data_IF_219543380680
#
_entry.id   IF_219543380680
#
_cell.length_a   1.000
_cell.length_b   1.000
_cell.length_c   1.000
_cell.angle_alpha   90.00
_cell.angle_beta   90.00
_cell.angle_gamma   90.00
#
_symmetry.space_group_name_H-M   'P 1'
#
loop_
_entity.id
_entity.type
_entity.pdbx_description
1 polymer ?
#
# COMPACT_ATOMS: atom_id res chain seq x y z
N UNK A 1 -17.92 -5.69 1.46
CA UNK A 1 -16.62 -5.89 0.20
C UNK A 1 -15.56 -5.16 0.07
N UNK A 2 -14.72 -5.65 -0.36
CA UNK A 2 -13.44 -4.76 -0.08
C UNK A 2 -12.18 -5.20 -1.03
N UNK A 3 -11.13 -4.42 -1.62
CA UNK A 3 -10.27 -5.26 -2.46
C UNK A 3 -11.04 -5.24 -4.12
N UNK A 4 -12.12 -4.98 -4.53
CA UNK A 4 -12.10 -5.54 -5.75
C UNK A 4 -12.10 -4.27 -6.75
N UNK A 5 -11.54 -4.81 -8.23
CA UNK A 5 -11.83 -4.24 -9.07
C UNK A 5 -12.98 -4.82 -10.15
N UNK A 6 -13.57 -4.01 -10.54
CA UNK A 6 -15.11 -3.70 -10.61
C UNK A 6 -15.36 -2.77 -12.14
N UNK A 7 -15.72 -3.13 -13.22
CA UNK A 7 -15.38 -2.37 -14.49
C UNK A 7 -15.93 -2.80 -15.78
N UNK A 8 -16.15 -1.85 -16.81
CA UNK A 8 -17.30 -2.04 -17.81
C UNK A 8 -18.85 -2.46 -17.70
N UNK A 9 -18.93 -2.62 -16.64
CA UNK A 9 -20.53 -3.18 -15.85
C UNK A 9 -21.80 -2.33 -17.26
N UNK A 10 -22.66 -3.32 -17.46
CA UNK A 10 -23.70 -2.84 -18.95
C UNK A 10 -24.96 -2.49 -17.79
N UNK A 11 -24.89 -2.40 -16.48
CA UNK A 11 -25.68 -1.72 -15.13
C UNK A 11 -25.19 -1.05 -14.32
N UNK A 12 -25.84 -0.91 -12.51
CA UNK A 12 -25.16 -0.45 -11.49
C UNK A 12 -24.21 -1.18 -11.06
N UNK A 13 -22.85 -1.00 -11.11
CA UNK A 13 -21.65 -2.06 -10.51
C UNK A 13 -21.38 -2.64 -9.72
N UNK A 14 -21.71 -1.65 -8.46
CA UNK A 14 -22.36 -1.93 -7.09
C UNK A 14 -23.55 -2.05 -6.77
N UNK A 15 -24.47 -2.53 -6.27
CA UNK A 15 -26.22 -2.35 -5.95
C UNK A 15 -25.98 -2.78 -4.49
N UNK A 16 -26.54 -1.95 -3.49
CA UNK A 16 -27.00 -2.39 -2.55
C UNK A 16 -28.33 -2.63 -2.38
N UNK A 17 -29.36 -3.24 -2.41
CA UNK A 17 -30.72 -3.19 -2.29
C UNK A 17 -31.60 -3.20 -0.83
N UNK A 18 -32.58 -2.93 -0.31
CA UNK A 18 -32.43 -3.47 0.83
C UNK A 18 -31.36 -4.02 2.17
N UNK A 19 -30.01 -3.33 2.03
CA UNK A 19 -29.02 -4.24 2.23
C UNK A 19 -28.48 -2.74 3.35
N UNK A 20 -28.34 -2.74 4.91
CA UNK A 20 -28.14 -2.15 5.57
C UNK A 20 -26.95 -2.44 6.11
N UNK A 21 -26.31 -1.85 6.97
CA UNK A 21 -24.69 -2.07 7.77
C UNK A 21 -23.75 -2.69 6.93
N UNK A 22 -23.44 -2.48 5.46
CA UNK A 22 -22.42 -3.25 5.01
C UNK A 22 -21.10 -2.26 4.59
N UNK A 23 -19.79 -2.86 4.62
CA UNK A 23 -18.81 -1.66 4.20
C UNK A 23 -18.42 -2.27 3.02
N UNK A 24 -18.26 -1.21 2.26
CA UNK A 24 -17.51 -0.86 0.92
C UNK A 24 -16.25 -0.30 0.64
N UNK A 25 -15.30 -0.79 0.99
CA UNK A 25 -13.97 -0.15 1.55
C UNK A 25 -12.56 -0.33 -0.09
N UNK A 26 -12.10 0.23 -0.39
CA UNK A 26 -10.66 0.12 -0.91
C UNK A 26 -11.36 -0.54 -2.43
N UNK A 27 -12.46 -0.16 -2.73
CA UNK A 27 -12.98 -0.72 -3.92
C UNK A 27 -12.72 -0.30 -5.63
N UNK A 28 -12.32 -0.32 -6.58
CA UNK A 28 -11.96 0.46 -7.82
C UNK A 28 -12.95 0.16 -8.39
N UNK A 29 -13.87 0.87 -9.24
CA UNK A 29 -15.18 1.01 -9.66
C UNK A 29 -15.08 1.73 -11.49
N UNK A 30 -15.20 1.36 -11.94
CA UNK A 30 -15.23 2.22 -13.16
C UNK A 30 -15.71 1.84 -14.60
N UNK A 31 -15.57 2.40 -15.56
CA UNK A 31 -16.19 2.70 -16.70
C UNK A 31 -17.69 1.82 -17.20
N UNK A 32 -18.43 2.06 -15.91
CA UNK A 32 -19.95 1.49 -16.06
C UNK A 32 -20.93 1.76 -16.79
N UNK A 33 -21.50 1.60 -17.61
CA UNK A 33 -22.58 2.25 -18.59
C UNK A 33 -23.54 3.04 -17.37
N UNK A 34 -23.94 2.29 -16.22
CA UNK A 34 -24.79 3.34 -15.52
C UNK A 34 -24.05 3.96 -13.90
N UNK A 35 -25.00 3.81 -12.91
CA UNK A 35 -24.18 4.49 -11.40
C UNK A 35 -22.98 3.26 -10.84
N UNK A 36 -22.20 3.86 -10.53
CA UNK A 36 -20.77 3.27 -9.96
C UNK A 36 -21.20 2.30 -8.87
N UNK A 37 -21.75 3.08 -7.40
CA UNK A 37 -22.18 2.89 -6.50
C UNK A 37 -23.45 2.74 -5.77
N UNK A 38 -24.48 2.27 -6.07
CA UNK A 38 -26.11 2.85 -5.77
C UNK A 38 -26.36 2.10 -4.64
N UNK A 39 -27.07 2.56 -3.92
CA UNK A 39 -27.77 2.19 -2.50
C UNK A 39 -29.30 2.61 -2.78
N UNK A 40 -29.90 1.61 -2.71
CA UNK A 40 -31.50 1.52 -2.68
C UNK A 40 -32.25 0.81 -1.68
N UNK A 41 -32.62 1.63 -0.52
CA UNK A 41 -33.39 1.30 0.80
C UNK A 41 -32.45 0.87 1.68
N UNK A 42 -31.56 1.43 1.46
CA UNK A 42 -30.33 0.53 2.48
C UNK A 42 -29.58 1.74 3.54
N UNK A 43 -29.21 1.14 4.44
CA UNK A 43 -29.00 2.38 5.64
C UNK A 43 -27.79 1.75 6.04
N UNK A 44 -27.06 2.71 7.33
CA UNK A 44 -25.79 2.32 7.96
C UNK A 44 -24.62 1.54 7.05
N UNK A 45 -24.18 2.00 6.01
CA UNK A 45 -23.29 1.73 5.02
C UNK A 45 -22.27 2.71 4.99
N UNK A 46 -20.56 1.75 5.02
CA UNK A 46 -19.90 2.58 5.36
C UNK A 46 -18.91 2.24 3.80
N UNK A 47 -18.94 3.37 3.16
CA UNK A 47 -18.19 3.92 1.73
C UNK A 47 -17.05 4.40 2.01
N UNK A 48 -15.65 3.70 1.63
CA UNK A 48 -14.95 4.26 1.81
C UNK A 48 -13.27 4.12 1.19
N UNK A 49 -12.60 5.02 0.73
CA UNK A 49 -11.47 4.35 0.05
C UNK A 49 -11.44 3.68 -0.86
N UNK A 50 -12.78 4.44 -1.64
CA UNK A 50 -12.99 3.52 -2.95
C UNK A 50 -12.33 4.96 -3.82
N UNK A 51 -12.14 3.89 -5.40
CA UNK A 51 -12.08 4.67 -6.38
C UNK A 51 -12.82 4.78 -7.53
N UNK A 52 -13.69 5.64 -7.72
CA UNK A 52 -15.18 5.45 -8.85
C UNK A 52 -14.94 6.36 -9.72
N UNK A 53 -14.77 5.97 -10.69
CA UNK A 53 -14.45 6.53 -12.04
C UNK A 53 -14.96 6.36 -13.54
N UNK A 54 -15.07 7.17 -14.15
CA UNK A 54 -15.09 7.20 -15.61
C UNK A 54 -16.87 6.79 -15.80
N UNK A 55 -17.66 6.24 -14.98
CA UNK A 55 -19.08 5.33 -14.83
C UNK A 55 -19.80 7.09 -15.49
N UNK A 56 -20.85 6.06 -16.81
CA UNK A 56 -21.63 7.28 -17.68
C UNK A 56 -22.85 8.03 -17.05
N UNK A 57 -23.31 7.36 -15.81
CA UNK A 57 -23.65 7.80 -14.68
C UNK A 57 -23.30 8.56 -13.44
N UNK A 58 -23.94 8.38 -12.57
CA UNK A 58 -23.32 9.24 -11.20
C UNK A 58 -22.33 8.12 -10.47
N UNK A 59 -21.20 8.37 -10.31
CA UNK A 59 -20.41 7.60 -9.40
C UNK A 59 -20.99 6.99 -7.99
N UNK A 60 -21.83 7.75 -7.52
CA UNK A 60 -22.52 7.34 -6.16
C UNK A 60 -24.23 8.01 -6.30
N UNK A 61 -25.00 6.86 -5.83
CA UNK A 61 -26.94 7.25 -6.10
C UNK A 61 -26.98 6.51 -4.73
N UNK A 62 -27.34 7.16 -4.07
CA UNK A 62 -28.30 6.80 -2.56
C UNK A 62 -29.47 7.57 -2.96
N UNK A 63 -30.30 6.22 -3.64
CA UNK A 63 -32.28 6.55 -3.79
C UNK A 63 -33.01 5.75 -3.39
N UNK A 64 -34.43 6.47 -2.96
CA UNK A 64 -35.30 5.10 -2.19
C UNK A 64 -36.53 5.18 -2.97
N UNK A 65 -37.71 4.63 -3.09
CA UNK A 65 -38.94 5.13 -3.19
C UNK A 65 -39.66 5.05 -2.22
N UNK A 66 -40.28 5.94 -1.40
CA UNK A 66 -41.27 5.66 -0.49
C UNK A 66 -40.72 4.49 1.21
N UNK A 67 -39.01 4.46 1.32
CA UNK A 67 -38.38 3.64 1.99
C UNK A 67 -37.50 4.50 2.39
N UNK A 68 -36.23 4.13 3.55
CA UNK A 68 -35.14 5.24 4.13
C UNK A 68 -34.02 4.25 3.48
N UNK A 69 -32.56 5.25 3.05
CA UNK A 69 -31.65 5.09 2.62
C UNK A 69 -30.71 6.02 3.04
N UNK A 70 -31.11 6.07 4.74
CA UNK A 70 -29.98 7.38 6.16
C UNK A 70 -28.93 6.32 6.10
N UNK A 71 -28.01 7.66 7.17
CA UNK A 71 -26.99 6.80 8.43
C UNK A 71 -25.65 6.24 7.26
N UNK A 72 -26.27 6.53 5.96
CA UNK A 72 -24.41 5.97 4.93
C UNK A 72 -23.89 7.31 5.56
N UNK A 73 -22.17 6.43 5.46
CA UNK A 73 -21.51 7.01 5.65
C UNK A 73 -20.70 7.25 4.54
N UNK A 74 -19.82 7.98 3.53
CA UNK A 74 -19.42 7.94 2.20
C UNK A 74 -18.41 9.13 2.35
N UNK A 75 -16.74 8.43 2.91
CA UNK A 75 -15.67 9.46 2.93
C UNK A 75 -14.61 8.81 2.54
N UNK A 76 -13.38 9.78 2.44
CA UNK A 76 -12.31 8.97 1.50
C UNK A 76 -12.41 8.70 0.42
N UNK A 77 -13.29 8.70 -0.53
CA UNK A 77 -13.16 8.13 -1.54
C UNK A 77 -12.92 9.24 -2.96
N UNK A 78 -12.64 8.46 -4.05
CA UNK A 78 -11.94 9.55 -4.91
C UNK A 78 -12.97 9.47 -6.00
N UNK A 79 -13.89 9.93 -6.32
CA UNK A 79 -14.69 10.22 -7.67
C UNK A 79 -13.66 11.00 -8.94
N UNK A 80 -14.23 10.36 -9.88
CA UNK A 80 -13.10 11.18 -10.97
C UNK A 80 -14.30 10.98 -12.22
N UNK A 81 -14.61 12.27 -12.93
CA UNK A 81 -14.92 11.97 -14.57
C UNK A 81 -16.28 11.20 -14.43
N UNK A 82 -16.88 10.75 -13.48
CA UNK A 82 -18.22 10.25 -13.77
C UNK A 82 -19.49 11.07 -13.56
N UNK A 83 -20.55 11.03 -14.34
CA UNK A 83 -22.26 11.44 -14.95
C UNK A 83 -21.90 12.09 -16.42
N UNK A 84 -20.44 11.76 -16.89
CA UNK A 84 -20.28 12.57 -18.45
C UNK A 84 -21.65 11.85 -19.07
N UNK A 85 -22.02 10.82 -18.97
CA UNK A 85 -23.07 10.51 -20.49
C UNK A 85 -24.29 11.37 -19.94
N UNK A 86 -24.36 12.71 -19.20
CA UNK A 86 -25.46 13.49 -18.75
C UNK A 86 -24.86 14.86 -18.88
N UNK A 87 -24.88 15.92 -19.73
CA UNK A 87 -24.54 16.81 -19.80
C UNK A 87 -25.33 17.82 -18.81
N UNK A 88 -26.65 17.68 -18.52
CA UNK A 88 -27.30 18.65 -17.62
C UNK A 88 -27.20 18.26 -16.14
N UNK A 89 -26.48 17.25 -15.27
CA UNK A 89 -25.97 17.19 -14.11
C UNK A 89 -24.78 17.64 -13.80
N UNK A 90 -24.58 18.51 -12.53
CA UNK A 90 -23.52 19.35 -12.25
C UNK A 90 -22.92 18.48 -10.87
N UNK A 91 -23.29 17.18 -10.58
CA UNK A 91 -22.46 16.57 -9.44
C UNK A 91 -22.34 15.19 -9.92
N UNK A 92 -21.04 14.75 -9.21
CA UNK A 92 -20.58 13.23 -9.48
C UNK A 92 -21.57 11.99 -8.59
N UNK A 93 -22.01 12.91 -7.65
CA UNK A 93 -23.25 11.69 -6.95
C UNK A 93 -24.23 12.20 -6.53
N UNK A 94 -25.68 11.91 -6.48
CA UNK A 94 -26.81 11.97 -6.58
C UNK A 94 -27.51 11.32 -4.98
N UNK A 95 -28.70 11.87 -4.54
CA UNK A 95 -29.31 11.74 -3.29
C UNK A 95 -30.94 12.14 -3.55
N UNK A 96 -31.76 10.91 -3.00
CA UNK A 96 -33.37 12.08 -2.38
C UNK A 96 -33.55 11.63 -1.70
N UNK A 97 -34.41 12.90 -1.55
CA UNK A 97 -35.43 12.85 -0.06
C UNK A 97 -34.84 12.98 1.54
N UNK A 98 -34.24 13.07 2.16
CA UNK A 98 -34.38 13.31 3.94
C UNK A 98 -33.15 14.21 3.80
N UNK A 99 -33.66 15.15 4.60
CA UNK A 99 -33.17 16.37 5.45
C UNK A 99 -31.50 15.29 6.44
N UNK A 100 -30.49 15.70 6.13
CA UNK A 100 -28.97 15.74 6.64
C UNK A 100 -28.51 14.02 7.35
N UNK A 101 -29.12 12.64 7.22
CA UNK A 101 -28.68 12.15 7.45
C UNK A 101 -27.91 11.11 6.87
N UNK A 102 -27.45 11.25 5.33
CA UNK A 102 -26.21 10.68 4.67
C UNK A 102 -24.75 11.89 5.32
N UNK A 103 -23.39 11.02 5.90
CA UNK A 103 -22.66 11.88 6.12
C UNK A 103 -21.44 11.65 4.72
N UNK A 104 -21.78 12.65 3.87
CA UNK A 104 -21.20 12.70 2.00
C UNK A 104 -20.07 14.09 2.73
N UNK A 105 -18.37 13.48 3.35
CA UNK A 105 -17.68 14.11 3.51
C UNK A 105 -16.73 13.96 3.41
N UNK A 106 -15.16 14.74 3.22
CA UNK A 106 -13.92 14.19 2.90
C UNK A 106 -13.80 13.24 1.28
N UNK A 107 -14.45 13.39 0.34
CA UNK A 107 -14.23 12.97 -0.70
C UNK A 107 -13.76 14.02 -1.24
N UNK A 108 -12.67 12.97 -2.94
CA UNK A 108 -12.35 13.75 -3.59
C UNK A 108 -13.04 14.05 -4.52
N UNK A 109 -13.24 15.07 -5.53
CA UNK A 109 -14.20 15.33 -6.61
C UNK A 109 -13.28 16.27 -7.74
N UNK A 110 -12.98 15.29 -8.68
CA UNK A 110 -12.11 16.01 -9.59
C UNK A 110 -12.71 17.11 -10.58
N UNK A 111 -14.21 17.30 -10.16
CA UNK A 111 -15.02 18.55 -10.64
C UNK A 111 -15.25 19.92 -9.39
N UNK A 112 -14.64 19.16 -8.87
CA UNK A 112 -15.04 20.61 -7.70
C UNK A 112 -13.94 21.62 -7.75
N UNK A 113 -14.23 22.95 -7.89
CA UNK A 113 -13.68 24.10 -7.94
C UNK A 113 -12.49 24.37 -7.01
N UNK A 114 -12.18 23.51 -5.67
CA UNK A 114 -11.26 23.78 -4.91
C UNK A 114 -12.16 25.38 -3.83
N UNK A 115 -12.81 25.78 -3.83
CA UNK A 115 -13.63 26.04 -2.91
C UNK A 115 -15.36 26.22 -2.43
N UNK A 116 -15.42 26.08 -1.18
CA UNK A 116 -17.10 25.68 -1.11
C UNK A 116 -17.44 24.42 -0.79
N UNK A 117 -18.34 24.07 -0.61
CA UNK A 117 -19.29 22.90 -0.29
C UNK A 117 -19.11 22.45 -1.98
N UNK A 118 -19.15 20.74 -1.98
CA UNK A 118 -19.35 20.29 -3.30
C UNK A 118 -20.85 20.05 -3.39
N UNK A 119 -21.25 20.66 -4.41
CA UNK A 119 -23.19 20.08 -4.17
C UNK A 119 -23.59 18.48 -4.90
N UNK A 120 -24.71 18.09 -3.84
CA UNK A 120 -24.67 16.69 -4.53
C UNK A 120 -26.15 17.17 -5.23
N UNK A 121 -26.15 16.53 -6.67
CA UNK A 121 -27.30 16.43 -7.21
C UNK A 121 -28.97 15.83 -6.89
N UNK A 122 -29.72 15.80 -6.38
CA UNK A 122 -31.18 15.61 -6.11
C UNK A 122 -31.90 16.68 -5.16
N UNK A 123 -32.95 15.64 -4.61
CA UNK A 123 -34.06 15.98 -3.99
C UNK A 123 -33.56 16.70 -2.29
N UNK A 124 -32.58 15.84 -2.01
CA UNK A 124 -32.28 16.29 -0.82
C UNK A 124 -31.66 16.92 -0.42
N UNK A 125 -30.84 18.42 -1.39
CA UNK A 125 -30.07 19.24 -1.06
C UNK A 125 -28.78 19.11 -0.05
N UNK A 126 -28.70 17.51 -0.31
CA UNK A 126 -26.77 17.45 0.52
C UNK A 126 -25.67 18.07 -0.60
N UNK A 127 -24.74 18.07 0.62
CA UNK A 127 -23.17 18.25 -0.15
C UNK A 127 -22.43 17.48 0.54
N UNK A 128 -21.10 17.91 0.14
CA UNK A 128 -19.85 17.51 0.80
C UNK A 128 -19.21 18.79 1.46
N UNK A 129 -19.75 19.19 2.58
CA UNK A 129 -19.21 20.07 3.42
C UNK A 129 -17.80 20.03 3.50
N UNK A 130 -17.14 19.33 3.18
CA UNK A 130 -15.44 19.44 3.56
C UNK A 130 -14.68 18.31 2.51
N UNK A 131 -14.63 18.99 1.08
CA UNK A 131 -14.14 18.15 -0.14
C UNK A 131 -12.87 18.24 0.14
N UNK A 132 -12.13 16.82 -0.35
CA UNK A 132 -10.87 17.20 -0.69
C UNK A 132 -9.90 17.98 -1.33
N UNK A 133 -8.90 18.33 -1.27
CA UNK A 133 -8.40 19.23 -2.46
C UNK A 133 -7.59 18.44 -3.19
N UNK A 134 -7.06 17.19 -2.61
CA UNK A 134 -6.40 15.90 -3.41
C UNK A 134 -6.86 15.26 -3.62
N UNK A 135 -7.02 14.14 -3.99
CA UNK A 135 -6.80 13.02 -4.43
C UNK A 135 -6.57 11.53 -2.62
N UNK A 136 -7.35 11.03 -2.16
CA UNK A 136 -7.02 9.99 -1.67
C UNK A 136 -6.31 8.78 -2.00
N UNK A 137 -4.98 9.21 -1.71
CA UNK A 137 -3.49 8.29 -2.30
C UNK A 137 -3.55 7.44 -1.82
N UNK A 138 -2.81 5.91 -2.15
CA UNK A 138 -2.83 4.79 -1.82
C UNK A 138 -1.55 4.89 -0.71
N UNK A 139 -1.27 4.21 0.19
CA UNK A 139 -0.25 4.04 1.08
C UNK A 139 0.77 2.82 0.25
N UNK A 140 1.94 3.00 0.64
CA UNK A 140 3.27 2.02 0.60
C UNK A 140 4.14 1.82 2.39
N UNK A 141 4.61 0.92 2.29
CA UNK A 141 5.41 0.91 3.67
C UNK A 141 6.47 -0.12 3.65
N UNK A 142 7.37 -0.07 3.78
CA UNK A 142 8.69 -1.21 3.92
C UNK A 142 8.53 -1.73 5.26
N UNK A 143 7.93 -2.95 5.00
CA UNK A 143 8.26 -3.64 6.33
C UNK A 143 9.78 -4.10 6.78
N UNK A 144 9.93 -4.90 5.91
CA UNK A 144 11.32 -5.12 5.96
C UNK A 144 12.42 -5.57 4.06
N UNK A 145 13.77 -4.59 4.40
CA UNK A 145 14.34 -4.80 5.76
C UNK A 145 14.42 -3.46 6.34
N UNK A 146 14.70 -3.33 7.42
CA UNK A 146 14.51 -2.34 7.97
C UNK A 146 16.47 -1.65 8.21
N UNK A 147 16.24 -0.51 9.03
CA UNK A 147 17.39 0.32 9.29
C UNK A 147 18.54 -0.78 10.19
N UNK A 148 19.22 -1.43 9.41
CA UNK A 148 20.20 -2.12 10.44
C UNK A 148 21.43 -2.76 9.22
N UNK A 149 22.22 -3.66 10.01
CA UNK A 149 23.14 -4.59 9.13
C UNK A 149 22.43 -5.74 9.52
N UNK A 150 23.02 -6.72 8.42
CA UNK A 150 22.41 -8.20 8.36
C UNK A 150 24.00 -9.07 8.58
N UNK A 151 23.88 -9.74 9.55
CA UNK A 151 25.52 -10.48 9.21
C UNK A 151 25.27 -11.89 8.26
N UNK A 152 24.06 -11.78 7.26
CA UNK A 152 23.60 -12.85 6.50
C UNK A 152 23.40 -12.36 5.04
N UNK A 153 23.95 -12.41 4.19
CA UNK A 153 23.26 -12.23 2.79
C UNK A 153 22.00 -12.04 2.26
N UNK A 154 21.20 -12.66 2.17
CA UNK A 154 20.01 -12.87 2.72
C UNK A 154 18.75 -12.23 2.86
N UNK A 155 17.89 -10.86 2.63
CA UNK A 155 17.01 -10.14 3.03
C UNK A 155 15.57 -10.81 3.06
N UNK A 156 14.67 -10.42 3.32
CA UNK A 156 13.43 -10.71 3.10
C UNK A 156 12.66 -9.27 2.73
N UNK A 157 12.33 -8.85 1.48
CA UNK A 157 11.67 -7.41 0.80
C UNK A 157 9.96 -8.24 1.04
N UNK A 158 9.88 -7.40 2.46
CA UNK A 158 8.46 -7.11 2.81
C UNK A 158 7.81 -5.97 2.55
N UNK A 159 6.97 -5.76 1.69
CA UNK A 159 5.63 -4.47 1.93
C UNK A 159 4.23 -4.60 2.51
N UNK A 160 3.92 -3.53 2.77
CA UNK A 160 2.95 -3.31 2.68
C UNK A 160 2.05 -1.87 2.25
N UNK A 161 0.80 -2.08 2.83
CA UNK A 161 -0.37 -0.58 2.04
C UNK A 161 -1.51 -0.79 1.53
N UNK A 162 -2.48 -0.22 0.87
CA UNK A 162 -3.57 0.00 0.91
C UNK A 162 -3.65 -1.48 -0.21
N UNK A 163 -4.98 -1.73 -0.09
CA UNK A 163 -5.39 -3.07 -0.61
C UNK A 163 -5.71 -2.82 -2.19
N UNK A 164 -5.92 -1.65 -2.07
CA UNK A 164 -6.25 -1.00 -3.52
C UNK A 164 -5.15 -0.82 -4.71
N UNK A 165 -3.72 -1.09 -4.59
CA UNK A 165 -2.77 -0.50 -5.12
C UNK A 165 -2.86 -1.57 -5.62
N UNK A 166 -2.53 -0.97 -7.45
CA UNK A 166 -3.11 -2.02 -8.64
C UNK A 166 -1.74 -2.79 -8.69
N UNK A 167 -0.27 -2.36 -8.80
CA UNK A 167 0.95 -2.40 -8.93
C UNK A 167 1.81 -1.56 -7.21
N UNK A 168 2.35 -2.14 -6.40
CA UNK A 168 3.11 -2.35 -5.99
C UNK A 168 4.35 -2.55 -6.40
N UNK A 169 5.41 -1.68 -6.64
CA UNK A 169 6.71 -2.20 -7.32
C UNK A 169 8.19 -1.96 -5.96
N UNK A 170 9.78 -2.19 -6.69
CA UNK A 170 10.51 -1.61 -5.49
C UNK A 170 11.21 -1.72 -6.47
N UNK A 171 12.91 -1.29 -5.56
CA UNK A 171 13.93 -1.48 -5.96
C UNK A 171 15.12 -0.95 -5.15
N UNK A 172 16.05 -1.92 -5.57
CA UNK A 172 17.60 -1.84 -4.33
C UNK A 172 18.60 -1.18 -5.39
N UNK A 173 18.54 0.12 -4.97
CA UNK A 173 20.15 1.07 -5.23
C UNK A 173 21.42 0.16 -5.14
N UNK A 174 22.03 -0.50 -6.44
CA UNK A 174 23.15 -0.93 -6.81
C UNK A 174 23.14 -2.38 -6.76
N UNK A 175 21.66 -2.84 -6.72
CA UNK A 175 21.57 -4.28 -6.95
C UNK A 175 20.11 -4.52 -8.51
N UNK A 176 19.45 -3.48 -8.24
CA UNK A 176 18.59 -3.22 -9.03
C UNK A 176 18.81 -2.95 -10.86
N UNK A 177 18.71 -3.22 -11.78
CA UNK A 177 18.59 -2.56 -12.64
C UNK A 177 17.22 -1.69 -13.31
N UNK A 178 16.22 -2.18 -13.24
CA UNK A 178 14.57 -1.99 -13.23
C UNK A 178 13.54 -2.31 -11.72
N UNK A 179 12.89 -1.55 -12.10
CA UNK A 179 11.63 -1.56 -11.14
C UNK A 179 11.36 -3.26 -10.91
N UNK A 180 10.57 -3.90 -9.89
CA UNK A 180 10.40 -5.25 -9.60
C UNK A 180 8.99 -5.07 -9.44
N UNK A 181 8.33 -5.65 -9.66
CA UNK A 181 6.95 -5.71 -9.30
C UNK A 181 6.66 -6.73 -8.06
N UNK A 182 6.14 -5.90 -7.11
CA UNK A 182 5.63 -6.90 -5.95
C UNK A 182 4.61 -7.38 -5.58
N UNK A 183 4.38 -8.71 -5.59
CA UNK A 183 3.06 -9.32 -5.31
C UNK A 183 3.27 -10.16 -4.20
N UNK A 184 4.19 -10.32 -3.50
CA UNK A 184 4.64 -10.97 -2.07
C UNK A 184 5.83 -10.73 -1.45
N UNK A 185 6.08 -11.31 -0.21
CA UNK A 185 7.46 -11.23 0.14
C UNK A 185 8.46 -11.89 -0.50
N UNK A 186 9.60 -11.50 -0.92
CA UNK A 186 10.09 -11.94 -1.55
C UNK A 186 12.24 -12.14 -0.86
N UNK A 187 12.24 -12.74 -1.19
CA UNK A 187 14.33 -13.23 -0.21
C UNK A 187 14.96 -12.60 -1.77
N UNK A 188 16.01 -11.71 -1.15
CA UNK A 188 17.05 -11.11 -2.41
C UNK A 188 18.50 -11.67 -1.56
N UNK A 189 19.18 -12.24 -2.08
CA UNK A 189 20.65 -12.73 -1.99
C UNK A 189 21.47 -11.28 -2.34
N UNK A 190 22.34 -10.78 -1.42
CA UNK A 190 23.19 -9.88 -1.65
C UNK A 190 24.34 -9.87 -1.42
N UNK A 191 25.48 -9.14 -1.86
CA UNK A 191 26.82 -9.60 -1.48
C UNK A 191 27.16 -8.36 -0.16
N UNK A 192 28.27 -8.20 0.54
CA UNK A 192 28.55 -7.16 1.41
C UNK A 192 28.20 -5.59 0.79
N UNK A 193 27.83 -5.20 2.03
CA UNK A 193 28.07 -3.24 0.96
C UNK A 193 26.56 -2.83 1.62
N UNK A 194 26.40 -1.47 1.08
CA UNK A 194 25.29 -0.27 1.94
C UNK A 194 24.75 -0.31 0.67
N UNK A 195 23.13 -0.65 0.99
CA UNK A 195 22.01 -0.54 0.11
C UNK A 195 20.94 0.43 0.20
N UNK A 196 19.85 0.77 -0.73
CA UNK A 196 18.77 1.46 -0.34
C UNK A 196 17.58 0.69 -1.47
N UNK A 197 16.78 0.29 -0.45
CA UNK A 197 15.34 -0.08 -1.29
C UNK A 197 14.64 1.21 -1.10
N UNK A 198 13.97 1.08 -2.10
CA UNK A 198 12.81 1.76 -2.76
C UNK A 198 11.60 1.56 -2.88
N UNK A 199 10.42 1.64 -2.63
CA UNK A 199 9.01 0.92 -2.41
C UNK A 199 8.25 2.15 -3.12
N UNK A 200 7.75 1.70 -4.42
CA UNK A 200 6.48 2.51 -4.46
C UNK A 200 4.98 2.00 -4.85
N UNK A 201 3.97 2.66 -4.78
CA UNK A 201 2.14 2.24 -4.80
C UNK A 201 2.04 3.36 -5.49
N UNK A 202 0.97 2.43 -6.76
CA UNK A 202 0.20 3.16 -7.69
C UNK A 202 -1.30 2.73 -7.88
N UNK A 203 -1.99 3.67 -7.87
CA UNK A 203 -3.65 3.21 -8.34
C UNK A 203 -4.10 3.22 -9.76
N UNK A 204 -5.19 2.75 -10.28
CA UNK A 204 -5.34 2.84 -11.26
C UNK A 204 -5.76 4.27 -12.21
N UNK A 205 -6.11 5.56 -11.27
CA UNK A 205 -6.13 6.58 -11.97
C UNK A 205 -5.09 7.36 -11.90
N UNK A 206 -3.71 6.62 -11.74
CA UNK A 206 -2.41 7.27 -11.82
C UNK A 206 -1.94 8.17 -10.35
N UNK A 207 -2.57 7.99 -9.29
CA UNK A 207 -2.31 8.52 -8.08
C UNK A 207 -0.38 7.38 -7.18
N UNK A 208 0.25 8.09 -7.15
CA UNK A 208 1.64 7.58 -7.21
C UNK A 208 2.70 7.72 -5.36
N UNK A 209 2.84 6.91 -4.62
CA UNK A 209 3.33 7.10 -3.31
C UNK A 209 4.85 6.52 -3.09
N UNK A 210 5.49 6.25 -2.31
CA UNK A 210 6.71 5.77 -2.47
C UNK A 210 7.07 5.91 -1.11
N UNK A 211 7.95 5.12 -0.66
CA UNK A 211 8.65 4.92 0.78
C UNK A 211 10.43 4.47 0.53
N UNK A 212 11.63 4.69 1.28
CA UNK A 212 12.80 4.21 1.40
C UNK A 212 13.28 3.61 2.43
N UNK A 213 14.29 2.72 2.44
CA UNK A 213 15.40 1.99 3.38
C UNK A 213 16.57 1.67 3.20
N UNK A 214 17.55 2.39 4.20
CA UNK A 214 18.89 2.11 3.75
C UNK A 214 19.40 1.15 5.33
N UNK A 215 20.38 -0.40 4.47
CA UNK A 215 20.59 -1.42 5.14
C UNK A 215 21.98 -1.64 4.94
N UNK A 216 22.56 -2.39 5.77
CA UNK A 216 24.04 -3.23 5.23
C UNK A 216 23.73 -4.53 5.22
N UNK A 217 24.72 -5.18 4.36
CA UNK A 217 24.99 -6.17 4.72
C UNK A 217 26.68 -6.35 4.68
N UNK A 218 26.76 -7.32 6.08
CA UNK A 218 28.39 -7.85 6.60
C UNK A 218 28.03 -9.71 6.72
N UNK A 219 27.60 -10.24 5.47
CA UNK A 219 27.84 -11.73 5.66
C UNK A 219 29.60 -12.19 5.85
N UNK A 220 30.25 -11.41 5.80
CA UNK A 220 31.62 -11.78 5.85
C UNK A 220 31.98 -12.98 7.12
N UNK A 221 32.31 -14.01 7.37
CA UNK A 221 32.52 -14.97 8.09
C UNK A 221 33.89 -14.57 8.31
N UNK A 222 34.75 -14.56 9.82
CA UNK A 222 35.92 -14.44 10.40
C UNK A 222 36.24 -15.59 9.98
N UNK A 223 37.89 -15.61 9.13
CA UNK A 223 38.07 -16.96 9.04
C UNK A 223 39.76 -17.15 9.68
N UNK A 224 39.66 -17.92 10.38
CA UNK A 224 41.23 -18.31 11.39
C UNK A 224 42.09 -19.59 10.76
N UNK A 225 43.19 -19.24 10.64
CA UNK A 225 44.14 -20.74 10.36
C UNK A 225 45.36 -20.55 11.47
N UNK A 226 45.82 -21.57 11.95
CA UNK A 226 47.00 -21.96 12.35
C UNK A 226 47.98 -22.39 11.33
N UNK A 227 48.93 -21.10 11.37
CA UNK A 227 50.33 -21.92 10.30
C UNK A 227 51.71 -22.39 10.95
N UNK A 228 51.45 -22.26 12.45
CA UNK A 228 52.62 -22.85 13.68
C UNK A 228 51.68 -23.22 14.86
N UNK A 229 51.77 -24.24 15.53
CA UNK A 229 52.70 -25.12 14.84
C UNK A 229 51.99 -26.21 14.15
N UNK A 230 53.07 -26.72 12.93
CA UNK A 230 52.36 -27.71 11.90
C UNK A 230 52.08 -29.17 12.49
N UNK A 231 51.26 -30.02 11.85
CA UNK A 231 50.87 -31.12 12.49
C UNK A 231 52.50 -32.58 12.41
N UNK A 232 53.51 -31.90 13.54
CA UNK A 232 54.64 -32.98 13.08
C UNK A 232 55.11 -32.76 14.80
N UNK A 233 55.44 -33.99 15.16
CA UNK A 233 56.61 -33.88 16.75
C UNK A 233 57.65 -32.72 16.61
N UNK A 234 57.36 -32.23 17.66
CA UNK A 234 58.38 -31.35 17.84
C UNK A 234 59.41 -32.16 19.07
N UNK A 235 60.66 -31.87 18.91
CA UNK A 235 61.67 -32.09 19.88
C UNK A 235 62.10 -31.27 20.80
N UNK A 236 61.89 -30.14 20.62
CA UNK A 236 62.18 -28.72 21.74
C UNK A 236 61.21 -28.10 22.26
N UNK A 237 61.27 -27.21 23.28
CA UNK A 237 60.14 -26.32 23.87
C UNK A 237 60.13 -25.30 23.34
N UNK A 238 58.58 -24.31 23.66
CA UNK A 238 59.22 -23.19 23.07
C UNK A 238 58.20 -22.96 21.21
N UNK A 239 57.85 -23.56 20.91
CA UNK A 239 56.90 -24.15 19.40
C UNK A 239 56.24 -23.22 19.54
N UNK A 240 56.25 -21.86 18.98
CA UNK A 240 55.43 -20.80 18.64
C UNK A 240 54.41 -21.03 18.05
N UNK A 241 52.86 -20.75 18.48
CA UNK A 241 51.95 -20.42 18.14
C UNK A 241 51.77 -19.38 16.93
N UNK A 242 51.63 -19.52 15.97
CA UNK A 242 51.40 -18.44 15.09
C UNK A 242 49.97 -18.52 13.75
N UNK A 243 49.00 -18.23 14.37
CA UNK A 243 47.84 -17.89 13.51
C UNK A 243 47.43 -16.47 12.65
N UNK A 244 46.31 -16.68 11.84
CA UNK A 244 46.24 -15.81 10.90
C UNK A 244 44.78 -15.41 11.42
N UNK A 245 44.09 -14.42 10.87
CA UNK A 245 42.56 -14.29 11.20
C UNK A 245 42.12 -12.94 10.04
N UNK A 246 41.27 -13.50 9.11
CA UNK A 246 41.33 -12.76 7.99
C UNK A 246 40.11 -11.24 8.53
N UNK A 247 39.78 -11.07 9.63
CA UNK A 247 38.73 -9.66 9.86
C UNK A 247 38.13 -10.13 11.71
N UNK A 248 38.22 -9.05 12.11
CA UNK A 248 37.53 -9.47 13.35
C UNK A 248 39.13 -9.78 15.22
N UNK A 249 38.84 -10.21 15.58
CA UNK A 249 39.35 -11.02 17.12
C UNK A 249 39.22 -12.32 16.98
N UNK A 250 40.05 -13.21 17.49
CA UNK A 250 40.19 -14.19 17.70
C UNK A 250 40.90 -14.97 19.13
N UNK A 251 39.80 -15.92 19.64
CA UNK A 251 40.44 -15.97 20.92
C UNK A 251 40.75 -17.67 20.78
N UNK A 252 42.14 -18.07 20.48
CA UNK A 252 42.67 -19.49 20.07
C UNK A 252 43.05 -20.27 21.77
N UNK A 253 42.76 -21.50 21.86
CA UNK A 253 42.57 -21.92 22.61
C UNK A 253 43.74 -23.17 22.69
N UNK A 254 44.73 -24.11 23.99
CA UNK A 254 45.43 -24.58 23.47
C UNK A 254 45.01 -25.92 24.65
N UNK A 255 44.29 -27.08 24.11
CA UNK A 255 44.25 -28.09 25.30
C UNK A 255 42.54 -27.71 25.79
N UNK A 256 42.15 -26.75 25.96
CA UNK A 256 40.54 -25.84 26.53
C UNK A 256 41.47 -25.12 27.56
N UNK A 257 42.60 -24.60 27.49
CA UNK A 257 42.92 -23.26 28.05
C UNK A 257 43.09 -21.63 26.95
N UNK A 258 42.12 -20.78 27.26
CA UNK A 258 42.72 -19.90 26.37
C UNK A 258 44.27 -19.65 26.30
N UNK A 259 44.79 -19.47 25.33
CA UNK A 259 46.05 -19.12 25.13
C UNK A 259 46.39 -17.42 25.12
N UNK A 260 46.55 -16.97 26.07
CA UNK A 260 46.94 -15.73 26.67
C UNK A 260 48.06 -15.55 26.12
N UNK A 261 48.64 -14.89 25.26
CA UNK A 261 49.60 -14.54 25.29
C UNK A 261 50.11 -13.81 26.22
#
# INVERSE_FOLDING_TARGET
LSGNIIFNCSSRSIALYYSSNNTLTFNTVYNGTDVGIYLYRSENNNISYNIIYNNTDYGLSIAHDGGFSDNNIVTWNNFVGNNLGYPSRTSQAYTEYHLTMNNISSNYWSDWSGSGNYPIDGTANNEDPFPLGDPVLPTVTILTPIVQEYDIDTITVMLSGTPTVLHYQYYIAGFDEVNQTWTASVDRTLSDGSYTLYAYGSDLIGNTVHDSVTFTIDAYLPTVAITSPTNTTYTHTGVPLIYTVSYGAATIYLNGMENTT
#
